data_IF_272014808303
#
_entry.id   IF_272014808303
#
_cell.length_a   1.000
_cell.length_b   1.000
_cell.length_c   1.000
_cell.angle_alpha   90.00
_cell.angle_beta   90.00
_cell.angle_gamma   90.00
#
_symmetry.space_group_name_H-M   'P 1'
#
loop_
_entity.id
_entity.type
_entity.pdbx_description
1 polymer ?
#
# COMPACT_ATOMS: atom_id res chain seq x y z
N UNK A 1 14.36 -11.32 -17.82
CA UNK A 1 13.64 -10.00 -18.18
C UNK A 1 12.35 -10.56 -18.46
N UNK A 2 12.47 -10.34 -20.24
CA UNK A 2 11.76 -10.07 -20.78
C UNK A 2 10.58 -10.81 -20.75
N UNK A 3 10.75 -12.11 -20.27
CA UNK A 3 9.34 -13.03 -19.57
C UNK A 3 8.83 -12.65 -18.32
N UNK A 4 9.58 -11.73 -17.34
CA UNK A 4 8.77 -11.03 -16.64
C UNK A 4 8.08 -10.17 -17.28
N UNK A 5 8.29 -9.50 -18.10
CA UNK A 5 7.66 -7.84 -18.41
C UNK A 5 6.55 -8.32 -19.58
N UNK A 6 6.84 -9.54 -20.40
CA UNK A 6 5.53 -10.34 -21.15
C UNK A 6 4.26 -10.35 -20.25
N UNK A 7 4.72 -11.35 -19.29
CA UNK A 7 3.51 -11.64 -18.13
C UNK A 7 2.98 -10.46 -17.35
N UNK A 8 3.91 -9.34 -17.45
CA UNK A 8 3.05 -7.64 -16.66
C UNK A 8 2.36 -7.32 -17.38
N UNK A 9 2.58 -7.69 -18.83
CA UNK A 9 1.66 -6.67 -19.73
C UNK A 9 0.64 -7.25 -20.31
N UNK A 10 1.00 -8.66 -19.75
CA UNK A 10 -0.65 -9.48 -20.30
C UNK A 10 -1.30 -9.57 -19.36
N UNK A 11 -1.30 -9.37 -18.22
CA UNK A 11 -1.71 -9.72 -16.91
C UNK A 11 -2.41 -8.08 -17.14
N UNK A 12 -1.77 -6.70 -17.18
CA UNK A 12 -1.94 -5.23 -17.29
C UNK A 12 -3.08 -5.17 -18.39
N UNK A 13 -3.34 -5.97 -19.23
CA UNK A 13 -3.72 -5.81 -20.46
C UNK A 13 -5.30 -6.75 -19.83
N UNK A 14 -5.34 -8.37 -19.66
CA UNK A 14 -6.58 -9.11 -19.39
C UNK A 14 -7.10 -8.10 -18.28
N UNK A 15 -6.72 -7.40 -17.31
CA UNK A 15 -7.33 -6.57 -16.29
C UNK A 15 -7.86 -4.98 -16.35
N UNK A 16 -7.42 -4.69 -17.43
CA UNK A 16 -7.29 -3.45 -17.61
C UNK A 16 -8.98 -2.99 -18.07
N UNK A 17 -9.54 -3.52 -18.71
CA UNK A 17 -11.29 -3.31 -19.35
C UNK A 17 -11.62 -3.62 -17.63
N UNK A 18 -11.93 -4.35 -16.37
CA UNK A 18 -12.31 -4.23 -15.32
C UNK A 18 -12.15 -3.43 -14.66
N UNK A 19 -10.87 -2.78 -14.57
CA UNK A 19 -10.07 -2.25 -13.59
C UNK A 19 -10.59 -0.47 -14.41
N UNK A 20 -11.24 -0.02 -14.85
CA UNK A 20 -11.40 0.93 -15.89
C UNK A 20 -13.02 0.95 -15.57
N UNK A 21 -13.53 0.17 -15.09
CA UNK A 21 -15.10 0.21 -14.82
C UNK A 21 -15.63 1.23 -14.48
N UNK A 22 -15.35 1.56 -13.22
CA UNK A 22 -15.75 3.06 -12.58
C UNK A 22 -13.91 3.46 -11.87
N UNK A 23 -14.01 4.38 -11.39
CA UNK A 23 -13.71 5.08 -10.34
C UNK A 23 -12.85 4.33 -8.93
N UNK A 24 -13.71 4.13 -7.92
CA UNK A 24 -13.68 3.09 -7.08
C UNK A 24 -13.21 1.79 -7.28
N UNK A 25 -13.63 1.33 -8.53
CA UNK A 25 -12.41 -0.23 -9.45
C UNK A 25 -11.40 0.12 -9.21
N UNK A 26 -10.76 1.45 -10.20
CA UNK A 26 -9.51 1.91 -10.58
C UNK A 26 -8.48 2.42 -9.30
N UNK A 27 -8.81 2.53 -8.73
CA UNK A 27 -8.57 2.94 -7.03
C UNK A 27 -8.51 2.20 -5.65
N UNK A 28 -9.46 1.39 -5.67
CA UNK A 28 -9.72 0.69 -4.48
C UNK A 28 -10.22 -0.52 -4.99
N UNK A 29 -9.55 -1.66 -6.33
CA UNK A 29 -10.35 -2.59 -6.79
C UNK A 29 -11.56 -2.95 -6.13
N UNK A 30 -12.36 -2.16 -5.83
CA UNK A 30 -13.71 -2.50 -5.52
C UNK A 30 -14.59 -2.37 -4.23
N UNK A 31 -13.07 -2.88 -3.45
CA UNK A 31 -13.14 -2.93 -2.26
C UNK A 31 -12.96 -4.83 -1.97
N UNK A 32 -13.55 -5.32 -2.90
CA UNK A 32 -13.34 -6.76 -3.34
C UNK A 32 -12.11 -7.35 -3.03
N UNK A 33 -10.74 -6.76 -2.55
CA UNK A 33 -9.78 -7.16 -2.49
C UNK A 33 -9.31 -8.27 -1.22
N UNK A 34 -8.54 -9.36 -1.33
CA UNK A 34 -8.78 -10.13 -0.58
C UNK A 34 -7.36 -10.09 0.34
N UNK A 35 -7.28 -10.22 1.68
CA UNK A 35 -6.64 -9.99 2.71
C UNK A 35 -4.98 -10.16 2.24
N UNK A 36 -4.74 -10.78 1.87
CA UNK A 36 -3.09 -11.15 1.15
C UNK A 36 -2.23 -10.30 0.32
N UNK A 37 -4.02 -10.54 -0.84
CA UNK A 37 -3.58 -9.14 -2.05
C UNK A 37 -3.60 -7.92 -1.34
N UNK A 38 -4.11 -7.48 -0.70
CA UNK A 38 -4.31 -6.14 -0.09
C UNK A 38 -2.89 -6.16 0.73
N UNK A 39 -2.38 -7.02 1.62
CA UNK A 39 -1.15 -6.60 2.58
C UNK A 39 0.05 -6.54 1.37
N UNK A 40 0.30 -7.64 0.16
CA UNK A 40 1.14 -7.64 -0.48
C UNK A 40 1.26 -6.25 -1.52
N UNK A 41 0.13 -5.79 -1.75
CA UNK A 41 0.19 -4.73 -2.69
C UNK A 41 0.25 -3.21 -1.54
N UNK A 42 0.12 -3.22 -0.61
CA UNK A 42 0.60 -2.07 0.45
C UNK A 42 2.20 -2.46 0.39
N UNK A 43 2.45 -3.63 0.73
CA UNK A 43 4.18 -4.00 1.10
C UNK A 43 4.67 -2.95 -0.34
N UNK A 44 4.11 -3.63 -1.19
CA UNK A 44 5.03 -3.18 -2.53
C UNK A 44 4.81 -1.53 -3.00
N UNK A 45 3.69 -1.19 -2.41
CA UNK A 45 3.43 0.19 -2.51
C UNK A 45 4.32 1.28 -2.05
N UNK A 46 4.18 1.10 -0.56
CA UNK A 46 5.14 1.36 0.52
C UNK A 46 6.81 1.44 0.26
N UNK A 47 7.02 0.22 0.15
CA UNK A 47 8.69 -0.29 0.66
C UNK A 47 9.18 -0.02 -1.17
N UNK A 48 9.41 1.63 -0.72
CA UNK A 48 10.23 2.50 -2.28
C UNK A 48 11.58 1.73 -2.26
N UNK A 49 12.60 2.05 -3.70
CA UNK A 49 13.66 1.67 -3.77
C UNK A 49 14.80 2.29 -2.75
N UNK A 50 13.94 2.20 -1.33
CA UNK A 50 15.06 2.66 -0.25
C UNK A 50 15.12 1.74 0.81
N UNK A 51 14.00 0.57 0.04
CA UNK A 51 14.29 -0.59 1.31
C UNK A 51 15.21 -1.44 0.45
N UNK A 52 15.18 -1.56 -0.55
CA UNK A 52 16.28 -2.19 -1.55
C UNK A 52 17.18 -1.98 -1.76
N UNK A 53 17.91 -0.69 -1.87
CA UNK A 53 18.97 -0.10 -2.00
C UNK A 53 19.54 0.76 -1.17
N UNK A 54 18.55 1.64 -0.47
CA UNK A 54 19.31 2.53 0.78
C UNK A 54 19.32 1.45 1.87
N UNK A 55 18.73 1.16 2.18
CA UNK A 55 19.41 0.38 3.84
C UNK A 55 20.16 -0.79 3.62
N UNK A 56 20.43 -1.88 2.63
CA UNK A 56 21.47 -2.43 2.68
C UNK A 56 22.56 -1.58 2.10
N UNK A 57 22.87 -0.46 1.07
CA UNK A 57 23.61 0.76 1.70
C UNK A 57 23.79 0.88 2.74
N UNK A 58 23.48 1.71 3.69
CA UNK A 58 23.39 2.33 4.79
C UNK A 58 23.85 1.35 5.82
N UNK A 59 23.82 -0.30 5.86
CA UNK A 59 24.36 -1.08 6.40
C UNK A 59 25.63 -1.75 5.77
N UNK A 60 26.08 -0.94 4.64
CA UNK A 60 27.31 -1.53 4.35
C UNK A 60 27.91 -0.46 4.50
N UNK A 61 27.97 0.80 4.82
CA UNK A 61 28.73 1.78 4.77
C UNK A 61 28.80 2.38 6.36
N UNK A 62 27.81 2.04 7.27
CA UNK A 62 27.88 2.25 9.14
C UNK A 62 28.01 1.29 9.85
N UNK A 63 27.53 0.38 9.05
CA UNK A 63 27.68 -1.06 9.61
C UNK A 63 26.05 -1.62 9.59
N UNK A 64 25.58 -2.80 10.58
CA UNK A 64 24.42 -3.34 10.78
C UNK A 64 23.30 -2.93 11.98
N UNK A 65 24.08 -1.87 12.65
CA UNK A 65 23.46 -1.54 13.85
C UNK A 65 22.35 -0.42 13.45
N UNK A 66 22.31 0.21 12.66
CA UNK A 66 21.70 1.74 12.28
C UNK A 66 20.67 0.83 11.91
N UNK A 67 20.62 -0.14 10.43
CA UNK A 67 19.54 -0.42 9.61
C UNK A 67 18.86 -1.55 10.67
N UNK A 68 19.03 -2.12 11.42
CA UNK A 68 18.55 -3.44 12.11
C UNK A 68 17.31 -2.68 13.33
N UNK A 69 17.99 -1.55 13.85
CA UNK A 69 17.11 -0.76 14.20
C UNK A 69 15.54 0.03 13.75
N UNK A 70 16.43 0.65 12.57
CA UNK A 70 15.30 0.90 11.42
C UNK A 70 14.08 -0.29 11.05
N UNK A 71 14.80 -1.25 10.65
CA UNK A 71 13.66 -2.58 10.41
C UNK A 71 12.95 -2.94 11.35
N UNK A 72 13.25 -2.90 12.63
CA UNK A 72 12.52 -3.17 13.57
C UNK A 72 11.50 -2.11 14.08
N UNK A 73 12.29 -1.13 13.36
CA UNK A 73 11.20 0.22 13.76
C UNK A 73 9.90 0.57 13.11
N UNK A 74 10.33 0.02 11.19
CA UNK A 74 9.66 -0.17 10.44
C UNK A 74 8.88 -1.44 10.43
N UNK A 75 8.64 -2.81 11.15
CA UNK A 75 8.01 -3.55 11.58
C UNK A 75 7.23 -3.82 12.51
N UNK A 76 7.14 -3.25 13.53
CA UNK A 76 6.75 -2.71 14.73
C UNK A 76 5.35 -1.51 14.17
N UNK A 77 6.22 -0.51 13.51
CA UNK A 77 5.59 0.57 13.28
C UNK A 77 4.22 0.22 12.33
N UNK A 78 4.63 -0.83 11.13
CA UNK A 78 3.58 -1.47 10.28
C UNK A 78 2.95 -2.23 10.88
N UNK A 79 3.21 -3.22 12.11
CA UNK A 79 1.79 -3.85 12.83
C UNK A 79 1.21 -3.00 13.32
N UNK A 80 1.44 -2.13 14.29
CA UNK A 80 0.71 -1.09 15.14
C UNK A 80 -0.25 -0.27 14.21
N UNK A 81 0.04 0.14 12.83
CA UNK A 81 -0.60 0.98 12.24
C UNK A 81 -1.77 0.01 11.66
N UNK A 82 -1.62 -0.90 10.99
CA UNK A 82 -2.50 -1.88 10.87
C UNK A 82 -3.66 -2.33 11.94
N UNK A 83 -3.36 -2.85 12.99
CA UNK A 83 -3.94 -2.95 14.26
C UNK A 83 -4.72 -1.84 14.75
N UNK A 84 -4.47 -0.84 14.88
CA UNK A 84 -4.40 0.32 15.61
C UNK A 84 -5.43 1.13 14.44
N UNK A 85 -5.16 1.87 13.39
CA UNK A 85 -5.00 2.72 12.52
C UNK A 85 -6.00 2.79 11.60
N UNK A 86 -5.35 1.15 10.53
CA UNK A 86 -6.14 0.65 9.58
C UNK A 86 -7.58 0.33 9.44
N UNK A 87 -7.73 -0.25 10.99
CA UNK A 87 -9.13 -1.35 11.51
C UNK A 87 -10.08 -0.25 11.53
N UNK A 88 -9.59 1.08 12.43
CA UNK A 88 -10.39 2.38 12.57
C UNK A 88 -10.73 3.24 11.57
N UNK A 89 -10.27 3.52 10.57
CA UNK A 89 -9.70 4.70 9.09
C UNK A 89 -11.49 3.46 8.43
N UNK A 90 -10.78 2.47 8.63
CA UNK A 90 -11.27 1.66 7.32
C UNK A 90 -13.11 1.60 7.67
N UNK A 91 -13.17 1.65 8.85
CA UNK A 91 -14.86 1.86 9.44
C UNK A 91 -15.73 3.27 9.13
N UNK A 92 -14.41 3.91 9.69
CA UNK A 92 -15.12 5.53 9.42
C UNK A 92 -15.13 6.22 8.21
N UNK A 93 -14.36 5.58 6.88
CA UNK A 93 -14.16 5.95 5.75
C UNK A 93 -15.77 5.26 5.07
N UNK A 94 -16.21 4.33 5.53
CA UNK A 94 -17.05 3.63 5.06
C UNK A 94 -18.64 4.94 6.03
N UNK A 95 -18.47 5.07 6.71
CA UNK A 95 -19.32 5.96 7.51
C UNK A 95 -19.29 7.63 7.19
N UNK A 96 -18.22 8.11 6.56
CA UNK A 96 -18.27 9.35 6.07
C UNK A 96 -18.53 9.20 4.61
N UNK A 97 -19.38 8.46 4.13
CA UNK A 97 -19.72 8.53 2.86
C UNK A 97 -19.06 7.28 1.67
N UNK A 98 -18.44 6.55 2.12
CA UNK A 98 -17.43 6.08 1.57
C UNK A 98 -16.53 6.43 0.77
N UNK A 99 -15.49 7.19 1.18
CA UNK A 99 -14.37 7.92 1.15
C UNK A 99 -13.61 6.89 0.65
N UNK A 100 -13.11 7.28 -0.40
CA UNK A 100 -11.52 6.11 -1.20
C UNK A 100 -10.57 6.82 -1.07
N UNK A 101 -10.14 8.46 -1.05
CA UNK A 101 -8.79 8.79 -0.31
C UNK A 101 -8.76 9.75 1.53
N UNK A 102 -7.69 9.68 1.84
CA UNK A 102 -7.72 10.11 2.92
C UNK A 102 -8.14 11.94 2.98
N UNK A 103 -7.94 12.67 1.77
CA UNK A 103 -7.98 14.20 1.32
C UNK A 103 -9.56 14.15 1.65
N UNK A 104 -10.60 12.92 0.95
CA UNK A 104 -11.71 13.01 0.83
C UNK A 104 -12.57 12.71 2.16
N UNK A 105 -11.89 11.73 2.60
CA UNK A 105 -12.55 11.25 4.31
C UNK A 105 -12.39 12.43 5.20
N UNK A 106 -11.36 13.69 4.97
CA UNK A 106 -11.23 14.72 6.20
C UNK A 106 -12.68 15.50 5.19
N UNK A 107 -12.18 16.34 3.94
CA UNK A 107 -13.21 16.80 3.57
C UNK A 107 -14.70 16.31 4.16
N UNK A 108 -15.22 15.33 3.68
CA UNK A 108 -16.16 14.78 4.50
C UNK A 108 -17.05 14.44 6.05
N UNK A 109 -15.82 14.53 6.31
CA UNK A 109 -15.70 14.74 7.90
C UNK A 109 -16.09 15.72 8.37
N UNK A 110 -15.32 16.74 7.78
CA UNK A 110 -15.46 18.27 8.12
C UNK A 110 -16.14 19.55 7.60
N UNK A 111 -16.69 18.78 6.41
CA UNK A 111 -17.68 19.57 5.83
C UNK A 111 -17.04 20.77 5.10
N UNK A 112 -15.33 20.92 4.56
CA UNK A 112 -14.37 21.70 3.80
C UNK A 112 -14.57 21.74 2.33
#
# INVERSE_FOLDING_TARGET
>A
MVLYFAAMLTIGFVYSKRSNSSTKQYFAGGRGVGPWLTALSAEASDMSGWLLMGLPGVAYFTGAADPMWTAIGLALGTYLNWKLVARRLRRYSVVAGDAITIPDFFSKRFHD
#
